data_IF_249096732300
#
_entry.id   IF_249096732300
#
_cell.length_a   1.000
_cell.length_b   1.000
_cell.length_c   1.000
_cell.angle_alpha   90.00
_cell.angle_beta   90.00
_cell.angle_gamma   90.00
#
_symmetry.space_group_name_H-M   'P 1'
#
loop_
_entity.id
_entity.type
_entity.pdbx_description
1 polymer ?
#
# COMPACT_ATOMS: atom_id res chain seq x y z
N UNK A 1 -22.49 59.67 12.30
CA UNK A 1 -21.63 58.49 12.21
C UNK A 1 -21.54 57.95 13.28
N UNK A 2 -22.31 56.79 12.52
CA UNK A 2 -22.27 55.39 13.60
C UNK A 2 -21.42 54.26 12.80
N UNK A 3 -20.14 54.02 13.48
CA UNK A 3 -19.50 52.84 13.37
C UNK A 3 -20.24 51.58 13.93
N UNK A 4 -20.89 50.97 13.10
CA UNK A 4 -21.00 49.40 12.58
C UNK A 4 -19.67 48.46 13.41
N UNK A 5 -19.73 48.30 14.33
CA UNK A 5 -18.81 47.11 14.60
C UNK A 5 -19.44 45.71 14.08
N UNK A 6 -18.70 44.90 13.41
CA UNK A 6 -18.84 43.28 13.32
C UNK A 6 -18.32 42.62 14.44
N UNK A 7 -19.12 42.54 15.28
CA UNK A 7 -18.74 41.17 16.04
C UNK A 7 -18.76 39.64 15.64
N UNK A 8 -17.28 39.63 15.71
CA UNK A 8 -16.71 38.13 15.69
C UNK A 8 -17.39 37.48 16.68
N UNK A 9 -18.82 36.57 16.35
CA UNK A 9 -19.38 35.83 17.90
C UNK A 9 -18.09 34.68 18.05
N UNK A 10 -17.98 34.59 19.15
CA UNK A 10 -16.84 33.69 19.68
C UNK A 10 -16.82 31.96 19.66
N UNK A 11 -15.55 31.92 18.63
CA UNK A 11 -16.03 30.41 18.25
C UNK A 11 -16.07 29.69 19.72
N UNK A 12 -16.50 28.95 20.17
CA UNK A 12 -16.35 27.99 21.21
C UNK A 12 -15.60 26.93 20.87
N UNK A 13 -14.52 26.97 22.04
CA UNK A 13 -12.98 25.92 21.93
C UNK A 13 -13.72 24.55 21.55
N UNK A 14 -13.29 23.58 19.98
CA UNK A 14 -13.86 22.05 19.95
C UNK A 14 -12.57 20.96 20.07
N UNK A 15 -12.20 21.37 20.49
CA UNK A 15 -11.09 20.79 21.48
C UNK A 15 -11.53 19.44 22.10
N UNK A 16 -12.61 19.19 22.87
CA UNK A 16 -12.94 18.33 23.19
C UNK A 16 -14.04 17.38 22.11
N UNK A 17 -14.21 17.67 21.13
CA UNK A 17 -15.11 17.10 20.14
C UNK A 17 -14.09 16.96 18.44
N UNK A 18 -13.05 16.95 18.68
CA UNK A 18 -12.40 17.11 17.15
C UNK A 18 -11.34 15.56 17.17
N UNK A 19 -11.08 15.34 16.33
CA UNK A 19 -10.15 14.31 15.82
C UNK A 19 -9.20 14.93 15.39
N UNK A 20 -7.71 14.78 15.24
CA UNK A 20 -6.42 15.10 14.45
C UNK A 20 -5.67 14.37 13.95
N UNK A 21 -5.71 14.41 12.71
CA UNK A 21 -4.37 12.60 12.47
C UNK A 21 -3.57 13.95 10.88
N UNK A 22 -2.47 13.43 11.40
CA UNK A 22 -1.54 13.88 10.26
C UNK A 22 -0.41 13.04 9.80
N UNK A 23 0.04 13.18 8.64
CA UNK A 23 0.91 12.28 7.73
C UNK A 23 1.77 13.24 7.05
N UNK A 24 2.76 13.13 6.96
CA UNK A 24 4.08 13.59 5.90
C UNK A 24 4.24 12.88 5.02
N UNK A 25 3.96 13.26 3.65
CA UNK A 25 3.56 12.91 1.96
C UNK A 25 5.18 13.68 1.32
N UNK A 26 5.77 12.74 0.96
CA UNK A 26 7.56 12.44 0.04
C UNK A 26 6.82 13.32 -1.25
N UNK A 27 5.98 14.53 -1.10
CA UNK A 27 5.38 14.46 -2.62
C UNK A 27 5.21 16.14 -2.38
N UNK A 28 5.00 16.79 -3.68
CA UNK A 28 5.01 18.18 -3.61
C UNK A 28 3.61 18.64 -3.20
N UNK A 29 3.49 19.56 -2.76
CA UNK A 29 1.75 19.92 -2.28
C UNK A 29 0.74 19.76 -3.17
N UNK A 30 1.43 20.59 -4.55
CA UNK A 30 0.22 20.40 -5.58
C UNK A 30 -0.42 19.06 -6.33
N UNK A 31 0.71 18.13 -6.14
CA UNK A 31 0.79 16.56 -6.74
C UNK A 31 -0.01 15.73 -5.17
N UNK A 32 0.32 16.37 -4.18
CA UNK A 32 -0.70 15.45 -2.66
C UNK A 32 -2.20 16.01 -3.13
N UNK A 33 -2.32 17.92 -3.61
CA UNK A 33 -3.78 17.97 -3.72
C UNK A 33 -4.47 17.85 -4.99
N UNK A 34 -3.63 17.33 -6.05
CA UNK A 34 -4.51 17.18 -7.11
C UNK A 34 -5.13 15.58 -7.24
N UNK A 35 -4.48 14.68 -5.94
CA UNK A 35 -5.39 13.72 -5.61
C UNK A 35 -6.31 13.67 -4.86
N UNK A 36 -6.82 14.94 -4.35
CA UNK A 36 -8.44 14.99 -4.46
C UNK A 36 -8.85 15.86 -5.63
N UNK A 37 -8.87 16.16 -6.50
CA UNK A 37 -9.34 16.85 -7.44
C UNK A 37 -10.16 16.05 -8.67
N UNK A 38 -10.02 14.92 -8.48
CA UNK A 38 -10.49 13.78 -9.74
C UNK A 38 -10.99 12.78 -8.82
N UNK A 39 -12.23 12.14 -9.14
CA UNK A 39 -12.98 11.03 -8.54
C UNK A 39 -12.27 9.56 -8.81
N UNK A 40 -11.10 10.14 -10.18
CA UNK A 40 -10.58 8.32 -10.86
C UNK A 40 -9.36 8.57 -9.76
N UNK A 41 -8.73 9.50 -9.04
CA UNK A 41 -7.79 9.89 -8.25
C UNK A 41 -8.63 8.84 -6.56
N UNK A 42 -9.51 9.90 -6.15
CA UNK A 42 -9.97 10.07 -5.02
C UNK A 42 -10.54 8.92 -4.56
N UNK A 43 -11.27 8.05 -5.51
CA UNK A 43 -11.92 6.21 -5.17
C UNK A 43 -10.77 5.73 -4.78
N UNK A 44 -9.70 5.68 -5.14
CA UNK A 44 -8.42 4.66 -4.90
C UNK A 44 -8.11 4.50 -3.89
N UNK A 45 -7.90 5.76 -3.12
CA UNK A 45 -7.26 5.78 -1.63
C UNK A 45 -8.20 5.98 -0.53
N UNK A 46 -9.52 6.67 -0.83
CA UNK A 46 -10.57 7.30 -0.01
C UNK A 46 -11.17 6.49 1.22
N UNK A 47 -10.48 6.27 2.30
CA UNK A 47 -11.28 5.42 3.33
C UNK A 47 -9.99 4.50 3.71
N UNK A 48 -10.49 4.13 5.10
CA UNK A 48 -9.74 2.96 5.72
C UNK A 48 -9.49 1.62 5.12
N UNK A 49 -9.01 0.56 5.36
CA UNK A 49 -8.13 -0.52 4.81
C UNK A 49 -9.80 -1.18 4.71
N UNK A 50 -9.39 -1.78 3.52
CA UNK A 50 -10.47 -2.81 3.24
C UNK A 50 -11.65 -2.15 2.73
N UNK A 51 -12.01 -1.07 2.68
CA UNK A 51 -13.19 -0.41 2.10
C UNK A 51 -12.67 0.30 0.83
N UNK A 52 -13.82 -0.04 0.10
CA UNK A 52 -14.10 0.31 -1.62
C UNK A 52 -15.13 1.58 -1.71
N UNK A 53 -14.57 2.43 -2.94
CA UNK A 53 -16.06 3.14 -3.24
C UNK A 53 -16.48 2.97 -4.75
N UNK A 54 -17.61 3.30 -4.28
CA UNK A 54 -18.57 3.37 -6.11
C UNK A 54 -19.03 4.91 -5.57
N UNK A 55 -18.65 5.65 -6.65
CA UNK A 55 -19.09 7.13 -6.66
C UNK A 55 -20.67 6.90 -7.56
N UNK A 56 -21.55 7.77 -7.71
CA UNK A 56 -22.49 8.26 -8.51
C UNK A 56 -22.30 9.30 -8.78
N UNK A 57 -22.19 10.60 -8.17
CA UNK A 57 -21.92 12.01 -8.84
C UNK A 57 -20.62 12.52 -8.53
N UNK A 58 -19.70 13.36 -8.81
CA UNK A 58 -18.36 14.31 -8.11
C UNK A 58 -18.55 15.44 -9.33
N UNK A 59 -18.95 16.46 -8.26
CA UNK A 59 -18.27 18.00 -8.41
C UNK A 59 -17.45 18.68 -7.63
N UNK A 60 -15.95 18.59 -7.80
CA UNK A 60 -14.78 19.11 -6.68
C UNK A 60 -14.76 20.59 -7.26
N UNK A 61 -15.87 21.47 -6.35
CA UNK A 61 -15.69 22.86 -6.42
C UNK A 61 -16.38 23.11 -4.80
N UNK A 62 -16.53 24.57 -4.48
CA UNK A 62 -16.60 25.05 -3.21
C UNK A 62 -18.45 24.81 -3.44
N UNK A 63 -19.22 24.18 -2.85
CA UNK A 63 -20.40 24.23 -2.98
C UNK A 63 -20.63 22.88 -3.84
N UNK A 64 -19.91 22.08 -4.71
CA UNK A 64 -20.07 20.83 -4.69
C UNK A 64 -20.53 19.83 -4.10
N UNK A 65 -20.63 18.51 -4.86
CA UNK A 65 -20.51 17.57 -3.94
C UNK A 65 -19.76 16.26 -4.31
N UNK A 66 -19.50 14.84 -3.86
CA UNK A 66 -19.27 13.94 -3.83
C UNK A 66 -20.60 12.81 -3.25
N UNK A 67 -21.32 11.93 -4.15
CA UNK A 67 -22.07 11.37 -3.54
C UNK A 67 -21.71 9.88 -3.84
N UNK A 68 -21.44 8.62 -2.71
CA UNK A 68 -20.95 7.37 -2.74
C UNK A 68 -21.01 6.93 -2.16
N UNK A 69 -21.48 5.12 -2.45
CA UNK A 69 -21.22 4.16 -1.48
C UNK A 69 -19.98 3.86 -0.98
N UNK A 70 -19.79 3.95 0.31
CA UNK A 70 -18.14 3.07 0.87
C UNK A 70 -18.58 1.59 1.31
N UNK A 71 -18.30 0.84 0.26
CA UNK A 71 -18.23 -0.65 0.87
C UNK A 71 -17.01 -1.34 2.20
N UNK A 72 -18.01 -1.81 2.91
CA UNK A 72 -17.41 -2.26 4.06
C UNK A 72 -16.17 -3.60 4.09
N UNK A 73 -15.31 -3.81 4.30
CA UNK A 73 -14.78 -6.09 4.18
C UNK A 73 -15.64 -6.76 4.64
N UNK A 74 -16.87 -6.44 5.84
CA UNK A 74 -17.81 -6.99 6.14
C UNK A 74 -19.31 -7.40 5.28
N UNK A 75 -18.93 -6.45 4.14
CA UNK A 75 -20.17 -6.46 2.89
C UNK A 75 -21.32 -5.54 3.23
N UNK A 76 -20.51 -4.25 4.31
CA UNK A 76 -22.33 -3.51 4.53
C UNK A 76 -21.58 -2.04 4.12
N UNK A 77 -22.71 -1.62 3.44
CA UNK A 77 -22.66 -0.43 2.72
C UNK A 77 -22.94 0.60 3.49
N UNK A 78 -22.40 1.63 3.23
CA UNK A 78 -22.30 3.10 3.71
C UNK A 78 -22.75 3.86 3.11
N UNK A 79 -23.81 4.83 2.92
CA UNK A 79 -24.20 5.79 2.14
C UNK A 79 -23.61 6.97 2.49
N UNK A 80 -22.54 7.79 1.86
CA UNK A 80 -21.92 8.88 1.97
C UNK A 80 -22.24 10.28 0.81
N UNK A 81 -21.78 11.10 1.26
CA UNK A 81 -21.91 13.09 0.93
C UNK A 81 -21.36 13.27 1.35
N UNK A 82 -19.95 13.99 0.90
CA UNK A 82 -19.23 14.61 0.91
C UNK A 82 -19.48 15.70 0.50
N UNK A 83 -19.87 17.16 1.05
CA UNK A 83 -20.34 18.32 0.34
C UNK A 83 -18.71 19.66 0.79
N UNK A 84 -18.62 19.89 -0.35
CA UNK A 84 -17.27 21.18 -0.49
C UNK A 84 -17.78 22.32 0.06
N UNK A 85 -16.83 22.85 1.07
CA UNK A 85 -17.40 24.03 1.89
C UNK A 85 -16.58 24.96 1.04
N UNK A 86 -15.24 24.68 1.27
CA UNK A 86 -14.07 25.69 0.85
C UNK A 86 -13.09 24.52 0.09
N UNK A 87 -12.38 25.34 -0.89
CA UNK A 87 -11.10 24.83 -1.78
C UNK A 87 -10.43 25.75 -2.36
N UNK A 88 -9.08 25.80 -1.78
CA UNK A 88 -7.91 26.81 -1.83
C UNK A 88 -6.93 25.81 -2.17
N UNK A 89 -6.47 25.80 -3.34
CA UNK A 89 -5.53 25.18 -3.54
C UNK A 89 -4.34 25.73 -3.38
N UNK A 90 -2.78 24.89 -3.46
CA UNK A 90 -3.21 23.84 -3.13
C UNK A 90 -2.98 23.78 -1.44
N UNK A 91 -3.50 24.55 -0.84
CA UNK A 91 -3.31 25.05 0.76
C UNK A 91 -4.36 24.05 1.39
N UNK A 92 -5.51 23.95 0.91
CA UNK A 92 -6.67 23.73 2.18
C UNK A 92 -8.27 22.98 1.55
N UNK A 93 -8.81 22.00 1.94
CA UNK A 93 -9.98 21.66 1.64
C UNK A 93 -10.88 22.01 2.95
N UNK A 94 -12.01 21.93 2.71
CA UNK A 94 -12.84 22.32 4.19
C UNK A 94 -13.98 21.19 3.66
N UNK A 95 -14.76 20.34 4.17
CA UNK A 95 -15.94 19.37 3.88
C UNK A 95 -16.96 19.15 4.54
N UNK A 96 -17.95 18.88 4.62
CA UNK A 96 -18.97 18.50 5.38
C UNK A 96 -19.10 17.38 5.10
N UNK A 97 -19.15 16.10 6.26
CA UNK A 97 -19.20 14.47 5.21
C UNK A 97 -20.57 14.10 6.32
N UNK A 98 -21.62 13.46 5.83
CA UNK A 98 -22.81 12.70 6.30
C UNK A 98 -23.25 11.39 5.33
N UNK A 99 -24.45 11.26 5.78
CA UNK A 99 -25.20 10.23 4.70
C UNK A 99 -25.67 10.49 3.80
N UNK A 100 -26.04 11.96 4.15
CA UNK A 100 -27.11 13.11 3.31
C UNK A 100 -26.88 14.59 3.99
N UNK A 101 -27.59 15.45 2.55
CA UNK A 101 -27.47 17.00 2.72
C UNK A 101 -28.13 17.39 4.26
N UNK A 102 -29.62 16.72 4.72
CA UNK A 102 -30.17 16.87 5.74
C UNK A 102 -29.36 15.96 7.04
N UNK A 103 -28.06 14.94 7.22
CA UNK A 103 -27.91 14.39 8.16
C UNK A 103 -27.14 15.29 9.31
N UNK A 104 -28.24 14.83 9.92
CA UNK A 104 -27.97 15.89 11.55
C UNK A 104 -26.86 15.20 12.59
N UNK A 105 -25.80 14.07 11.98
CA UNK A 105 -24.57 13.71 12.65
C UNK A 105 -23.54 13.62 11.52
N UNK A 106 -23.25 14.58 10.64
CA UNK A 106 -22.91 15.30 9.86
C UNK A 106 -21.42 16.07 10.60
N UNK A 107 -20.02 15.85 10.02
CA UNK A 107 -19.26 16.09 10.43
C UNK A 107 -18.33 17.58 9.96
N UNK A 108 -17.59 17.89 9.91
CA UNK A 108 -16.43 19.23 9.37
C UNK A 108 -15.39 18.73 9.60
N UNK A 109 -15.07 18.54 8.08
CA UNK A 109 -13.67 17.95 8.26
C UNK A 109 -12.46 19.25 7.20
N UNK A 110 -10.88 19.41 7.99
CA UNK A 110 -10.58 20.55 7.20
C UNK A 110 -8.94 19.75 7.00
N UNK A 111 -8.82 19.55 5.76
CA UNK A 111 -7.36 19.24 5.04
C UNK A 111 -6.96 20.43 4.90
N UNK A 112 -6.08 20.61 6.00
CA UNK A 112 -4.69 21.46 5.55
C UNK A 112 -3.03 20.81 4.94
N UNK A 113 -2.79 21.48 3.90
CA UNK A 113 -1.44 20.99 3.21
C UNK A 113 -0.74 21.87 3.27
N UNK A 114 0.77 21.47 4.05
CA UNK A 114 1.78 22.97 4.24
C UNK A 114 2.91 21.91 3.69
N UNK A 115 3.62 22.48 2.95
CA UNK A 115 4.98 22.66 2.61
C UNK A 115 5.70 22.09 3.36
N UNK A 116 6.71 21.17 3.45
CA UNK A 116 7.50 20.57 4.34
C UNK A 116 9.23 20.45 3.57
N UNK A 117 10.13 20.79 4.26
CA UNK A 117 11.46 20.35 3.53
C UNK A 117 11.56 19.29 2.87
N UNK A 118 11.16 18.14 2.59
CA UNK A 118 10.90 16.85 1.71
C UNK A 118 9.68 16.23 1.56
N UNK A 119 9.14 16.96 1.23
CA UNK A 119 7.38 17.08 0.92
C UNK A 119 5.92 17.84 1.64
N UNK A 120 4.75 16.79 1.45
CA UNK A 120 3.96 17.70 2.25
C UNK A 120 3.22 17.15 3.43
N UNK A 121 3.24 17.82 4.63
CA UNK A 121 2.64 17.69 6.06
C UNK A 121 1.28 17.98 5.60
N UNK A 122 0.08 16.91 5.12
CA UNK A 122 -1.07 16.87 5.30
C UNK A 122 -1.64 16.65 6.95
N UNK A 123 -2.93 17.53 7.25
CA UNK A 123 -3.15 17.73 8.77
C UNK A 123 -4.87 17.59 8.60
N UNK A 124 -5.46 16.21 8.74
CA UNK A 124 -6.60 16.44 8.73
C UNK A 124 -7.21 16.34 10.52
N UNK A 125 -8.35 17.63 10.27
CA UNK A 125 -8.71 18.11 11.08
C UNK A 125 -10.61 17.90 11.97
N UNK A 126 -10.87 17.14 11.75
CA UNK A 126 -12.22 16.45 11.87
C UNK A 126 -13.18 16.75 13.11
N UNK A 127 -14.07 17.89 13.17
CA UNK A 127 -15.23 18.20 14.04
C UNK A 127 -16.21 17.67 14.67
N UNK A 128 -16.85 16.90 15.02
CA UNK A 128 -18.23 16.35 15.70
C UNK A 128 -19.09 17.14 15.98
N UNK A 129 -20.49 17.10 15.68
CA UNK A 129 -21.97 18.25 16.44
C UNK A 129 -21.79 17.87 17.78
N UNK A 130 -21.06 16.89 18.30
CA UNK A 130 -20.93 16.55 19.69
C UNK A 130 -19.71 15.78 20.69
N UNK A 131 -19.46 15.64 21.68
CA UNK A 131 -18.32 15.39 22.33
C UNK A 131 -18.86 13.36 22.25
N UNK A 132 -19.49 13.06 22.55
CA UNK A 132 -20.44 11.90 22.38
C UNK A 132 -20.53 11.31 21.54
N UNK A 133 -20.68 11.62 19.98
CA UNK A 133 -20.34 11.69 18.86
C UNK A 133 -18.81 11.52 18.34
N UNK A 134 -17.94 11.97 18.72
CA UNK A 134 -16.88 12.08 18.79
C UNK A 134 -16.28 10.91 19.67
N UNK A 135 -16.70 10.49 20.64
CA UNK A 135 -16.25 9.63 21.35
C UNK A 135 -16.66 7.94 21.09
N UNK A 136 -18.52 8.19 20.45
CA UNK A 136 -18.60 7.05 20.12
C UNK A 136 -17.48 6.56 18.76
N UNK A 137 -17.07 7.44 17.63
CA UNK A 137 -16.47 7.35 16.51
C UNK A 137 -15.54 6.70 16.69
N UNK A 138 -14.73 7.17 17.84
CA UNK A 138 -13.27 6.51 18.32
C UNK A 138 -13.38 5.29 19.30
N UNK A 139 -14.79 4.81 19.84
CA UNK A 139 -14.43 3.89 20.34
C UNK A 139 -15.50 2.36 19.61
N UNK A 140 -16.08 3.12 18.53
CA UNK A 140 -16.78 2.14 18.27
C UNK A 140 -16.70 2.02 16.58
N UNK A 141 -16.04 3.04 15.77
CA UNK A 141 -15.82 3.01 14.59
C UNK A 141 -14.19 3.12 14.43
N UNK A 142 -13.60 3.10 15.20
CA UNK A 142 -12.36 3.47 15.27
C UNK A 142 -11.55 4.88 14.46
N UNK A 143 -12.44 5.74 14.25
CA UNK A 143 -12.01 6.88 14.04
C UNK A 143 -10.71 7.07 13.25
N UNK A 144 -9.60 7.52 14.76
CA UNK A 144 -8.28 7.72 14.78
C UNK A 144 -7.58 6.81 13.97
N UNK A 145 -7.78 5.61 13.95
CA UNK A 145 -6.91 4.51 13.31
C UNK A 145 -7.41 4.70 11.66
N UNK A 146 -8.74 5.22 11.47
CA UNK A 146 -9.65 4.73 10.06
C UNK A 146 -8.58 6.31 9.39
N UNK A 147 -8.88 7.19 10.35
CA UNK A 147 -8.03 8.67 9.51
C UNK A 147 -6.76 8.68 9.50
N UNK A 148 -5.87 7.78 9.97
CA UNK A 148 -4.75 7.69 10.17
C UNK A 148 -4.05 6.65 8.82
N UNK A 149 -5.39 5.68 8.38
CA UNK A 149 -4.92 4.67 7.24
C UNK A 149 -5.55 5.22 6.12
N UNK A 150 -6.40 6.12 6.16
CA UNK A 150 -6.90 7.01 4.78
C UNK A 150 -5.62 8.02 4.95
N UNK A 151 -5.10 8.79 5.63
CA UNK A 151 -3.63 9.49 4.80
C UNK A 151 -2.58 8.58 4.54
N UNK A 152 -2.90 7.65 5.25
CA UNK A 152 -1.23 6.34 4.33
C UNK A 152 -1.56 6.01 3.05
N UNK A 153 -3.15 5.85 2.92
CA UNK A 153 -3.64 5.07 1.07
C UNK A 153 -3.30 6.38 0.43
N UNK A 154 -3.84 7.40 1.04
CA UNK A 154 -3.18 8.69 0.10
C UNK A 154 -1.79 9.14 -0.16
N UNK A 155 -0.93 8.76 0.67
CA UNK A 155 0.47 9.00 0.85
C UNK A 155 0.86 7.47 -0.32
N UNK A 156 1.00 6.35 -0.25
CA UNK A 156 0.99 5.52 -1.29
C UNK A 156 0.29 6.00 -2.41
N UNK A 157 -0.90 6.31 -2.75
CA UNK A 157 -1.29 6.80 -4.14
C UNK A 157 -0.39 7.49 -5.00
N UNK A 158 -0.21 8.87 -3.90
CA UNK A 158 0.35 10.02 -4.39
C UNK A 158 1.75 9.26 -4.98
N UNK A 159 2.61 8.60 -3.94
CA UNK A 159 3.81 8.34 -4.49
C UNK A 159 3.82 7.32 -5.58
N UNK A 160 2.69 6.63 -6.24
CA UNK A 160 2.42 6.04 -7.69
C UNK A 160 1.95 7.16 -8.91
N UNK A 161 1.66 8.14 -8.48
CA UNK A 161 1.65 9.44 -9.25
C UNK A 161 2.39 9.59 -10.55
N UNK A 162 2.07 9.84 -11.60
CA UNK A 162 3.34 10.53 -12.55
C UNK A 162 3.67 11.56 -12.07
N UNK A 163 4.76 11.84 -12.12
CA UNK A 163 4.86 13.62 -11.81
C UNK A 163 5.30 14.09 -13.13
N UNK A 164 4.16 15.08 -13.62
CA UNK A 164 4.59 15.78 -14.74
C UNK A 164 5.40 17.20 -14.47
N UNK A 165 6.45 16.75 -15.11
CA UNK A 165 7.61 17.56 -15.19
C UNK A 165 7.26 18.87 -15.81
N UNK A 166 6.52 20.16 -15.72
CA UNK A 166 6.31 21.74 -16.22
C UNK A 166 7.02 22.52 -15.41
N UNK A 167 8.15 22.48 -15.87
CA UNK A 167 8.95 24.09 -15.33
C UNK A 167 9.81 24.57 -16.36
N UNK A 168 9.87 25.00 -17.78
CA UNK A 168 11.42 25.07 -18.90
C UNK A 168 12.21 26.66 -18.21
N UNK A 169 12.76 26.37 -17.31
CA UNK A 169 14.02 27.15 -17.67
C UNK A 169 15.12 27.10 -16.50
N UNK A 170 16.05 26.85 -17.51
CA UNK A 170 17.49 27.20 -16.88
C UNK A 170 18.26 26.49 -15.64
N UNK A 171 18.85 25.41 -15.66
CA UNK A 171 20.29 25.79 -15.86
C UNK A 171 21.24 23.88 -15.87
N UNK A 172 22.31 24.36 -17.13
CA UNK A 172 22.98 23.06 -17.16
C UNK A 172 23.98 23.52 -15.89
N UNK A 173 23.53 22.04 -15.19
CA UNK A 173 24.86 21.17 -13.92
C UNK A 173 23.86 21.07 -13.06
N UNK A 174 23.23 20.81 -12.31
CA UNK A 174 22.72 19.54 -12.00
C UNK A 174 22.19 18.08 -12.09
N UNK A 175 23.29 17.03 -11.86
CA UNK A 175 22.92 15.60 -12.15
C UNK A 175 21.52 15.64 -11.01
N UNK A 176 20.19 14.75 -11.81
CA UNK A 176 19.25 14.54 -10.88
C UNK A 176 19.23 13.63 -10.02
N UNK A 177 18.73 14.44 -8.78
CA UNK A 177 18.93 13.81 -7.96
C UNK A 177 17.29 12.70 -7.77
N UNK A 178 17.38 11.51 -8.70
CA UNK A 178 16.24 10.97 -8.85
C UNK A 178 15.42 10.46 -7.59
N UNK A 179 13.99 10.60 -7.19
CA UNK A 179 13.53 9.66 -5.96
C UNK A 179 14.33 8.47 -5.95
N UNK A 180 14.55 7.76 -5.07
CA UNK A 180 15.00 6.08 -4.48
C UNK A 180 14.20 5.68 -4.49
N UNK A 181 13.95 4.44 -5.29
CA UNK A 181 12.83 3.50 -5.41
C UNK A 181 13.03 2.94 -4.30
N UNK A 182 11.44 3.01 -3.71
CA UNK A 182 11.11 2.43 -2.62
C UNK A 182 10.94 0.40 -2.52
N UNK A 183 11.89 0.34 -1.33
CA UNK A 183 12.02 -1.06 -1.22
C UNK A 183 10.84 -1.94 -0.36
N UNK A 184 10.19 -2.66 -1.21
CA UNK A 184 8.91 -3.37 -0.76
C UNK A 184 9.05 -4.61 -0.69
N UNK A 185 8.46 -5.35 0.29
CA UNK A 185 8.10 -6.71 0.85
C UNK A 185 6.26 -6.63 0.47
N UNK A 186 5.66 -6.91 0.11
CA UNK A 186 4.19 -7.21 -0.06
C UNK A 186 3.75 -8.85 0.19
N UNK A 187 2.67 -9.04 0.95
CA UNK A 187 1.87 -10.32 0.67
C UNK A 187 2.46 -11.50 0.59
N UNK A 188 3.54 -11.23 1.77
CA UNK A 188 4.34 -12.74 2.28
C UNK A 188 3.95 -13.37 3.21
N UNK A 189 3.65 -14.61 3.23
CA UNK A 189 2.55 -15.30 4.17
C UNK A 189 3.44 -15.73 4.73
N UNK A 190 3.27 -16.13 5.95
CA UNK A 190 4.21 -16.80 7.12
C UNK A 190 3.02 -17.58 8.16
N UNK A 191 3.37 -18.68 8.45
CA UNK A 191 2.66 -19.34 9.64
C UNK A 191 2.42 -19.11 10.98
N UNK A 192 1.93 -19.10 12.00
CA UNK A 192 2.20 -18.79 13.74
C UNK A 192 3.49 -18.92 14.17
N UNK A 193 3.95 -19.90 13.48
CA UNK A 193 5.93 -20.49 14.12
C UNK A 193 6.44 -20.29 13.11
N UNK A 194 6.32 -18.57 12.49
CA UNK A 194 7.04 -18.06 11.79
C UNK A 194 7.80 -18.32 10.19
N UNK A 195 7.47 -19.77 9.78
CA UNK A 195 7.69 -20.18 8.48
C UNK A 195 6.70 -19.96 7.30
N UNK A 196 8.21 -19.30 6.06
CA UNK A 196 7.08 -18.43 5.04
C UNK A 196 7.13 -19.70 3.78
N UNK A 197 8.08 -20.79 4.26
CA UNK A 197 7.83 -21.78 3.16
C UNK A 197 7.95 -23.05 4.24
N UNK A 198 7.54 -24.51 3.72
CA UNK A 198 7.63 -25.53 4.48
C UNK A 198 8.53 -26.79 3.76
N UNK A 199 8.79 -27.69 4.59
CA UNK A 199 10.42 -28.52 4.31
C UNK A 199 9.44 -28.98 2.80
N UNK A 200 11.07 -29.71 2.17
CA UNK A 200 11.18 -30.59 1.15
C UNK A 200 10.30 -30.02 -0.20
N UNK A 201 10.63 -28.89 -0.67
CA UNK A 201 10.23 -28.07 -1.96
C UNK A 201 10.19 -28.96 -3.13
N UNK A 202 9.83 -28.61 -4.12
CA UNK A 202 10.11 -29.72 -5.18
C UNK A 202 8.87 -29.57 -6.21
N UNK A 203 9.10 -30.10 -7.53
CA UNK A 203 8.35 -29.87 -8.74
C UNK A 203 6.58 -29.94 -8.11
N UNK A 204 6.09 -30.84 -7.65
CA UNK A 204 5.00 -30.94 -6.66
C UNK A 204 4.67 -30.42 -6.08
N UNK A 205 5.34 -29.95 -4.79
CA UNK A 205 5.21 -29.25 -4.19
C UNK A 205 5.86 -27.99 -3.57
N UNK A 206 5.83 -26.80 -4.81
CA UNK A 206 6.02 -26.03 -4.67
C UNK A 206 6.32 -25.02 -3.20
N UNK A 207 5.47 -25.68 -2.64
CA UNK A 207 5.71 -24.33 -0.95
C UNK A 207 6.05 -26.10 -0.30
N UNK A 208 6.73 -27.06 -0.13
CA UNK A 208 7.27 -28.40 0.54
C UNK A 208 5.71 -28.50 0.91
N UNK A 209 5.62 -29.27 2.20
CA UNK A 209 4.91 -29.49 3.34
C UNK A 209 3.51 -28.77 3.79
N UNK A 210 4.32 -27.65 3.28
CA UNK A 210 2.76 -26.54 3.58
C UNK A 210 1.96 -26.67 3.00
N UNK A 211 2.15 -26.94 1.77
CA UNK A 211 0.93 -27.18 0.38
C UNK A 211 0.73 -25.26 0.47
N UNK A 212 -0.61 -25.61 -0.70
CA UNK A 212 -1.32 -24.29 -0.20
C UNK A 212 -1.77 -23.70 0.59
N UNK A 213 -1.74 -23.93 1.84
CA UNK A 213 -2.06 -23.11 3.30
C UNK A 213 -1.41 -21.69 3.63
N UNK A 214 -0.77 -21.71 2.97
CA UNK A 214 0.11 -20.56 3.50
C UNK A 214 -0.57 -19.57 2.51
N UNK A 215 -0.84 -19.60 1.36
CA UNK A 215 -1.71 -18.53 0.43
C UNK A 215 -3.21 -18.63 -0.20
N UNK A 216 -3.80 -19.59 0.71
CA UNK A 216 -4.75 -20.07 0.48
C UNK A 216 -5.98 -18.46 0.45
N UNK A 217 -5.13 -17.48 1.22
CA UNK A 217 -5.90 -16.32 2.11
C UNK A 217 -6.27 -15.36 0.87
N UNK A 218 -5.13 -15.31 -0.27
CA UNK A 218 -5.24 -14.57 -1.44
C UNK A 218 -5.83 -15.40 -2.63
N UNK A 219 -6.00 -17.07 -2.76
CA UNK A 219 -6.51 -17.22 -4.09
C UNK A 219 -8.10 -16.65 -3.62
N UNK A 220 -8.80 -16.10 -3.38
CA UNK A 220 -10.34 -15.78 -3.28
C UNK A 220 -10.64 -14.50 -4.39
N UNK A 221 -9.32 -13.84 -3.91
CA UNK A 221 -9.18 -12.48 -4.34
C UNK A 221 -9.21 -11.87 -6.12
N UNK A 222 -9.78 -10.98 -5.86
CA UNK A 222 -10.16 -10.43 -7.62
C UNK A 222 -8.26 -10.38 -8.44
N UNK A 223 -7.16 -10.17 -7.05
CA UNK A 223 -5.96 -9.75 -8.00
C UNK A 223 -5.45 -10.93 -8.64
N UNK A 224 -5.67 -11.70 -7.69
CA UNK A 224 -5.11 -13.66 -8.10
C UNK A 224 -5.89 -14.24 -8.77
N UNK A 225 -6.90 -13.96 -9.16
CA UNK A 225 -8.23 -14.44 -10.35
C UNK A 225 -7.10 -12.95 -11.47
N UNK A 226 -7.01 -12.24 -11.37
CA UNK A 226 -6.90 -11.63 -12.89
C UNK A 226 -5.34 -11.93 -12.73
N UNK A 227 -4.80 -12.38 -11.88
CA UNK A 227 -2.92 -13.19 -12.31
C UNK A 227 -3.16 -14.36 -13.16
N UNK A 228 -4.72 -15.10 -13.46
CA UNK A 228 -4.84 -16.54 -13.84
C UNK A 228 -4.77 -17.75 -13.10
N UNK A 229 -4.88 -17.64 -11.70
CA UNK A 229 -5.40 -18.27 -10.97
C UNK A 229 -6.50 -18.91 -10.77
N UNK A 230 -6.32 -20.41 -10.39
CA UNK A 230 -7.91 -21.11 -10.64
C UNK A 230 -8.64 -20.70 -9.50
N UNK A 231 -10.26 -20.74 -10.33
CA UNK A 231 -11.04 -20.30 -9.45
C UNK A 231 -12.24 -19.58 -10.31
N UNK A 232 -13.57 -19.76 -9.58
CA UNK A 232 -14.40 -19.48 -9.85
C UNK A 232 -14.90 -17.71 -9.74
N UNK A 233 -16.03 -17.07 -10.61
CA UNK A 233 -16.22 -15.72 -10.59
C UNK A 233 -14.92 -14.28 -10.78
N UNK A 234 -15.74 -13.46 -10.19
CA UNK A 234 -14.41 -12.11 -10.98
C UNK A 234 -13.33 -11.90 -9.71
N UNK A 235 -13.72 -12.76 -8.39
CA UNK A 235 -12.90 -12.62 -7.30
C UNK A 235 -13.75 -11.91 -5.97
N UNK A 236 -13.37 -12.36 -4.58
CA UNK A 236 -13.83 -11.71 -3.72
C UNK A 236 -12.71 -9.66 -3.64
N UNK A 237 -13.77 -9.39 -3.30
CA UNK A 237 -13.23 -7.74 -2.60
C UNK A 237 -13.07 -8.14 -1.11
N UNK A 238 -12.93 -6.44 -0.23
CA UNK A 238 -12.53 -6.66 0.88
C UNK A 238 -11.30 -6.54 1.49
N UNK A 239 -10.76 -6.81 3.05
CA UNK A 239 -9.32 -6.82 3.51
C UNK A 239 -8.19 -7.60 2.76
N UNK A 240 -8.52 -8.59 2.26
CA UNK A 240 -7.53 -9.51 1.49
C UNK A 240 -6.96 -8.83 0.29
N UNK A 241 -8.30 -8.26 -0.53
CA UNK A 241 -8.20 -7.73 -2.33
C UNK A 241 -7.65 -6.59 -1.48
N UNK A 242 -7.91 -5.57 -0.82
CA UNK A 242 -6.87 -4.08 -0.31
C UNK A 242 -5.40 -4.63 -0.45
N UNK A 243 -5.16 -5.79 0.54
CA UNK A 243 -3.82 -5.84 0.50
C UNK A 243 -3.23 -6.69 -0.62
N UNK A 244 -3.78 -7.61 -1.41
CA UNK A 244 -3.11 -8.13 -2.47
C UNK A 244 -3.12 -7.17 -3.62
N UNK A 245 -4.29 -6.34 -4.04
CA UNK A 245 -3.97 -5.58 -4.97
C UNK A 245 -2.94 -4.07 -5.16
N UNK A 246 -2.25 -3.88 -3.54
CA UNK A 246 -1.23 -2.95 -3.35
C UNK A 246 0.07 -3.79 -3.75
N UNK A 247 0.57 -5.12 -3.95
CA UNK A 247 1.54 -5.91 -4.34
C UNK A 247 1.66 -5.78 -5.38
N UNK A 248 0.82 -5.39 -6.14
CA UNK A 248 1.24 -5.54 -7.62
C UNK A 248 1.25 -3.93 -8.24
N UNK A 249 0.94 -2.96 -7.36
CA UNK A 249 0.47 -1.32 -8.07
C UNK A 249 2.25 -1.13 -7.77
N UNK A 250 2.74 -0.44 -8.89
CA UNK A 250 3.68 0.68 -8.91
C UNK A 250 5.12 0.12 -8.79
N UNK A 251 4.86 -1.39 -9.24
CA UNK A 251 6.26 -2.12 -9.54
C UNK A 251 6.64 -2.19 -10.74
N UNK A 252 8.65 -1.33 -10.39
CA UNK A 252 9.10 -1.29 -11.74
C UNK A 252 9.86 -2.54 -11.80
N UNK A 253 10.49 -3.40 -10.68
CA UNK A 253 11.15 -4.59 -10.60
C UNK A 253 10.89 -5.09 -9.43
N UNK A 254 10.87 -6.79 -10.13
CA UNK A 254 10.98 -7.86 -8.76
C UNK A 254 12.46 -8.27 -8.20
N UNK A 255 12.86 -8.54 -7.04
CA UNK A 255 14.11 -9.31 -6.76
C UNK A 255 13.38 -10.71 -6.15
N UNK A 256 13.74 -12.05 -6.87
CA UNK A 256 13.52 -12.97 -5.71
C UNK A 256 14.25 -13.74 -5.95
N UNK A 257 14.80 -14.64 -4.76
CA UNK A 257 15.89 -16.01 -4.33
C UNK A 257 15.18 -16.94 -5.63
N UNK A 258 16.36 -17.35 -5.97
CA UNK A 258 15.72 -18.65 -6.73
C UNK A 258 14.95 -20.34 -6.25
N UNK A 259 15.05 -20.32 -4.98
CA UNK A 259 14.01 -21.27 -4.58
C UNK A 259 12.71 -20.60 -4.87
N UNK A 260 12.40 -19.34 -5.33
CA UNK A 260 11.30 -18.71 -5.66
C UNK A 260 11.07 -18.95 -7.05
N UNK A 261 11.57 -19.10 -7.95
CA UNK A 261 11.75 -19.09 -9.56
C UNK A 261 11.82 -20.52 -9.74
N UNK A 262 12.28 -21.59 -9.12
CA UNK A 262 12.03 -22.93 -9.24
C UNK A 262 12.80 -24.27 -8.08
N UNK A 263 12.52 -25.30 -8.42
CA UNK A 263 12.15 -26.19 -7.40
C UNK A 263 14.03 -26.74 -7.43
N UNK A 264 14.84 -26.84 -8.19
CA UNK A 264 16.44 -26.87 -8.79
C UNK A 264 17.45 -26.00 -7.71
N UNK A 265 18.30 -27.26 -7.13
CA UNK A 265 19.70 -27.17 -6.51
C UNK A 265 20.62 -27.15 -7.47
N UNK A 266 21.61 -26.27 -6.72
CA UNK A 266 23.06 -26.65 -7.43
C UNK A 266 23.19 -25.82 -9.15
N UNK A 267 23.67 -26.42 -9.61
CA UNK A 267 24.13 -26.07 -11.26
C UNK A 267 22.68 -25.88 -11.92
N UNK A 268 22.16 -25.54 -13.02
CA UNK A 268 20.87 -26.00 -13.82
C UNK A 268 21.14 -27.32 -14.38
N UNK A 269 19.96 -27.98 -13.48
CA UNK A 269 19.70 -29.72 -14.63
C UNK A 269 18.63 -29.45 -15.43
N UNK A 270 18.01 -28.38 -15.68
CA UNK A 270 17.13 -27.81 -16.70
C UNK A 270 17.47 -26.50 -16.81
N UNK A 271 17.53 -26.24 -17.66
CA UNK A 271 18.35 -24.67 -18.74
C UNK A 271 16.96 -24.50 -19.14
N UNK A 272 16.22 -25.37 -19.53
CA UNK A 272 15.00 -24.72 -20.58
C UNK A 272 13.58 -24.49 -19.35
N UNK A 273 14.03 -24.71 -18.14
CA UNK A 273 13.13 -24.34 -16.73
C UNK A 273 12.62 -22.65 -16.84
N UNK A 274 11.45 -22.14 -16.90
CA UNK A 274 10.90 -21.19 -17.33
C UNK A 274 10.04 -20.62 -16.00
N UNK A 275 10.73 -20.65 -14.80
CA UNK A 275 9.67 -20.63 -13.76
C UNK A 275 7.81 -21.51 -13.68
N UNK A 276 7.75 -20.93 -12.13
CA UNK A 276 6.40 -21.93 -12.12
C UNK A 276 5.51 -20.92 -12.74
N UNK A 277 5.37 -20.12 -13.39
CA UNK A 277 4.03 -19.47 -14.28
C UNK A 277 3.92 -19.33 -15.75
N UNK A 278 4.67 -20.23 -16.24
CA UNK A 278 4.13 -21.25 -17.69
C UNK A 278 5.09 -19.46 -18.48
N UNK A 279 4.94 -19.16 -19.54
CA UNK A 279 4.75 -18.82 -20.66
C UNK A 279 4.41 -16.99 -20.70
N UNK A 280 3.54 -17.15 -19.51
CA UNK A 280 3.37 -15.71 -19.57
C UNK A 280 3.18 -15.75 -17.97
N UNK A 281 4.06 -15.24 -17.30
CA UNK A 281 4.44 -15.00 -15.78
C UNK A 281 3.50 -13.51 -15.10
N UNK A 282 2.95 -13.23 -14.23
CA UNK A 282 2.28 -12.03 -13.80
C UNK A 282 2.99 -11.32 -13.71
N UNK A 283 4.34 -11.10 -13.59
CA UNK A 283 5.22 -9.98 -13.15
C UNK A 283 4.74 -8.84 -14.61
N UNK A 284 5.20 -8.89 -15.58
CA UNK A 284 5.31 -7.50 -16.88
C UNK A 284 6.40 -6.60 -16.48
N UNK A 285 7.01 -7.32 -15.49
CA UNK A 285 8.60 -6.40 -15.40
C UNK A 285 9.50 -7.12 -15.04
N UNK A 286 10.94 -6.39 -15.52
CA UNK A 286 12.29 -7.45 -14.81
C UNK A 286 12.08 -7.57 -13.64
N UNK A 287 12.57 -8.77 -13.60
CA UNK A 287 12.65 -9.97 -12.26
C UNK A 287 13.77 -10.39 -12.45
N UNK A 288 14.91 -9.61 -11.33
CA UNK A 288 15.96 -10.29 -10.79
C UNK A 288 16.11 -11.40 -9.75
N UNK A 289 16.37 -12.60 -10.30
CA UNK A 289 16.26 -13.96 -9.92
C UNK A 289 18.54 -14.11 -9.20
N UNK A 290 17.95 -13.74 -7.85
CA UNK A 290 19.26 -13.96 -6.95
C UNK A 290 19.52 -16.05 -6.86
N UNK A 291 21.07 -16.16 -7.61
CA UNK A 291 21.48 -17.14 -7.51
C UNK A 291 23.47 -17.32 -7.66
N UNK A 292 23.38 -18.27 -7.00
CA UNK A 292 25.31 -18.94 -7.85
C UNK A 292 25.73 -19.22 -8.79
N UNK A 293 24.40 -19.66 -9.77
CA UNK A 293 24.91 -20.33 -10.71
C UNK A 293 23.80 -19.31 -12.03
N UNK A 294 24.40 -18.34 -12.34
CA UNK A 294 23.94 -17.59 -13.63
C UNK A 294 23.69 -18.42 -14.63
N UNK A 295 23.09 -17.61 -15.31
CA UNK A 295 22.84 -18.10 -16.83
C UNK A 295 22.00 -16.90 -17.75
N UNK A 296 21.95 -17.10 -19.02
CA UNK A 296 21.39 -16.04 -19.83
C UNK A 296 19.87 -15.43 -19.47
N UNK A 297 19.45 -14.28 -19.49
CA UNK A 297 18.49 -13.74 -19.33
C UNK A 297 17.08 -14.88 -20.27
N UNK A 298 15.88 -14.66 -19.33
CA UNK A 298 14.62 -15.43 -20.05
C UNK A 298 13.60 -14.35 -20.26
N UNK A 299 13.38 -13.57 -21.63
CA UNK A 299 12.31 -13.09 -22.26
C UNK A 299 11.16 -14.33 -22.01
N UNK A 300 10.05 -13.74 -21.09
CA UNK A 300 8.61 -14.45 -21.67
C UNK A 300 7.93 -13.39 -22.08
N UNK A 301 6.63 -14.16 -22.41
CA UNK A 301 5.30 -13.36 -22.87
C UNK A 301 4.69 -12.26 -21.94
N UNK A 302 4.15 -11.21 -22.35
CA UNK A 302 3.69 -10.23 -21.28
C UNK A 302 4.67 -9.33 -21.25
N UNK A 303 5.84 -9.54 -21.25
CA UNK A 303 7.09 -8.42 -21.05
C UNK A 303 8.00 -8.65 -19.49
N UNK A 304 7.50 -9.85 -19.06
CA UNK A 304 8.58 -10.37 -18.28
C UNK A 304 9.70 -10.75 -18.67
N UNK A 305 11.05 -10.14 -18.16
CA UNK A 305 12.56 -11.09 -18.44
C UNK A 305 13.29 -11.31 -16.85
N UNK A 306 13.26 -12.38 -16.84
CA UNK A 306 14.21 -13.22 -15.60
C UNK A 306 15.35 -13.22 -15.94
N UNK A 307 16.76 -12.03 -15.05
CA UNK A 307 17.61 -11.76 -15.00
C UNK A 307 17.97 -12.52 -13.76
N UNK A 308 19.39 -13.69 -14.22
CA UNK A 308 20.04 -14.31 -13.18
C UNK A 308 21.29 -13.92 -12.98
N UNK A 309 21.46 -13.43 -11.44
CA UNK A 309 22.32 -12.64 -10.87
C UNK A 309 23.13 -13.29 -9.62
N UNK A 310 24.48 -13.34 -9.96
CA UNK A 310 25.24 -13.76 -8.25
C UNK A 310 25.53 -12.50 -7.72
N UNK A 311 24.96 -11.80 -6.78
CA UNK A 311 24.93 -11.25 -6.31
C UNK A 311 24.44 -10.47 -4.51
N UNK A 312 25.44 -9.77 -3.93
CA UNK A 312 25.14 -9.68 -2.33
C UNK A 312 23.69 -9.18 -2.54
N UNK A 313 22.79 -8.55 -1.45
CA UNK A 313 21.36 -8.12 -1.64
C UNK A 313 22.01 -6.38 -2.00
N UNK A 314 22.40 -5.20 -1.35
CA UNK A 314 23.02 -4.28 -1.70
C UNK A 314 23.38 -3.97 -3.31
N UNK A 315 23.92 -4.70 -3.62
CA UNK A 315 24.58 -5.00 -5.49
C UNK A 315 23.16 -5.35 -6.16
N UNK A 316 22.66 -6.32 -5.85
CA UNK A 316 21.42 -6.60 -6.23
C UNK A 316 20.23 -5.67 -7.16
N UNK A 317 20.19 -5.05 -5.15
CA UNK A 317 19.19 -3.62 -5.46
C UNK A 317 19.36 -2.25 -6.34
N UNK A 318 20.71 -2.11 -6.05
CA UNK A 318 21.68 -1.25 -7.16
C UNK A 318 21.06 -1.03 -8.71
N UNK A 319 21.61 -2.79 -8.97
CA UNK A 319 20.75 -3.07 -9.91
C UNK A 319 19.70 -3.13 -10.60
N UNK A 320 18.65 -3.65 -9.39
CA UNK A 320 17.01 -3.40 -9.65
C UNK A 320 16.96 -1.91 -9.41
N UNK A 321 17.34 -1.02 -9.04
CA UNK A 321 16.95 0.38 -9.10
C UNK A 321 17.09 1.20 -10.48
N UNK A 322 18.24 0.45 -11.00
CA UNK A 322 18.31 1.09 -12.56
C UNK A 322 17.65 0.34 -13.56
N UNK A 323 16.62 -0.81 -13.38
CA UNK A 323 15.83 -1.34 -14.16
C UNK A 323 14.30 -0.99 -13.49
N UNK A 324 14.56 -0.16 -12.40
CA UNK A 324 12.84 0.07 -11.71
C UNK A 324 12.54 1.56 -12.52
N UNK A 325 13.45 1.88 -12.92
CA UNK A 325 13.60 3.87 -13.22
C UNK A 325 12.68 4.18 -12.04
N UNK A 326 11.51 5.17 -12.05
CA UNK A 326 10.78 6.17 -10.83
C UNK A 326 9.64 5.17 -10.16
N UNK A 327 9.91 3.77 -10.50
CA UNK A 327 8.95 3.00 -9.66
C UNK A 327 9.50 2.42 -8.54
N UNK A 328 9.16 1.05 -8.03
CA UNK A 328 9.28 0.81 -6.46
C UNK A 328 10.28 -0.71 -7.04
N UNK A 329 10.76 -1.15 -6.30
CA UNK A 329 11.87 -2.35 -6.07
C UNK A 329 10.57 -3.17 -4.91
N UNK A 330 10.40 -4.45 -5.48
CA UNK A 330 9.58 -5.55 -4.85
C UNK A 330 10.59 -6.98 -4.21
N UNK A 331 10.98 -6.74 -3.36
CA UNK A 331 11.47 -8.05 -2.57
C UNK A 331 10.43 -9.37 -2.72
N UNK A 332 10.05 -10.11 -3.72
CA UNK A 332 9.29 -11.01 -3.62
C UNK A 332 9.38 -12.23 -3.03
N UNK A 333 10.69 -12.51 -2.72
CA UNK A 333 10.54 -13.45 -1.61
C UNK A 333 11.64 -14.46 -2.67
N UNK A 334 11.92 -15.88 -2.27
CA UNK A 334 11.50 -16.77 -0.84
C UNK A 334 11.87 -16.15 0.49
N UNK A 335 11.89 -16.64 1.29
CA UNK A 335 12.13 -16.94 3.16
C UNK A 335 13.63 -15.90 3.09
N UNK A 336 14.51 -16.32 2.91
CA UNK A 336 15.95 -16.44 3.27
C UNK A 336 16.42 -15.19 2.10
N UNK A 337 16.05 -14.63 1.20
CA UNK A 337 15.56 -13.64 0.51
C UNK A 337 15.32 -12.58 0.93
N UNK A 338 14.10 -12.25 1.72
CA UNK A 338 13.75 -11.39 2.51
C UNK A 338 14.60 -10.92 3.21
N UNK A 339 14.97 -12.28 4.70
CA UNK A 339 15.38 -12.14 5.50
C UNK A 339 17.14 -11.18 5.26
N UNK A 340 17.71 -11.81 4.31
CA UNK A 340 18.50 -10.98 4.22
C UNK A 340 18.93 -9.81 3.71
N UNK A 341 17.78 -9.62 2.69
CA UNK A 341 17.55 -7.93 2.68
C UNK A 341 17.12 -7.11 3.85
N UNK A 342 16.20 -7.83 5.23
CA UNK A 342 15.92 -7.16 6.52
C UNK A 342 17.24 -7.09 7.08
N UNK A 343 18.36 -7.88 6.99
CA UNK A 343 19.40 -8.13 7.77
C UNK A 343 20.69 -6.56 7.26
N UNK A 344 20.22 -6.91 6.27
CA UNK A 344 21.00 -5.79 5.14
C UNK A 344 20.75 -4.09 5.40
N UNK A 345 19.18 -3.94 6.14
CA UNK A 345 18.75 -3.07 6.12
C UNK A 345 17.96 -1.88 5.28
N UNK A 346 17.39 -3.39 4.56
CA UNK A 346 17.20 -2.37 2.63
C UNK A 346 15.76 -2.32 2.53
N UNK A 347 15.42 -3.01 3.07
CA UNK A 347 13.55 -2.28 3.32
C UNK A 347 12.68 -1.39 4.01
N UNK A 348 11.95 -0.26 3.37
CA UNK A 348 11.20 0.65 3.54
C UNK A 348 9.85 0.12 4.05
N UNK A 349 8.99 -0.93 3.04
CA UNK A 349 7.85 -1.12 3.90
C UNK A 349 7.87 -3.08 3.49
N UNK A 350 7.42 -3.42 4.95
CA UNK A 350 7.37 -5.11 4.90
C UNK A 350 5.88 -5.51 5.01
N UNK A 351 5.11 -5.83 4.56
CA UNK A 351 3.77 -6.31 4.29
C UNK A 351 3.96 -8.20 5.01
N UNK A 352 3.31 -8.25 5.91
CA UNK A 352 3.39 -9.93 6.05
C UNK A 352 1.97 -10.58 6.40
N UNK A 353 1.67 -11.77 5.98
CA UNK A 353 0.52 -11.82 6.49
C UNK A 353 0.48 -13.63 7.00
N UNK A 354 -0.26 -13.41 8.58
CA UNK A 354 0.43 -14.24 9.57
C UNK A 354 -0.88 -15.16 9.53
N UNK A 355 -1.11 -16.54 8.73
CA UNK A 355 -1.54 -17.29 8.65
C UNK A 355 -1.74 -18.40 9.46
N UNK A 356 -3.13 -18.11 10.65
CA UNK A 356 -3.33 -19.53 11.46
C UNK A 356 -3.24 -20.71 11.66
N UNK A 357 -1.81 -21.26 10.75
CA UNK A 357 -1.61 -22.56 10.82
C UNK A 357 -0.31 -22.76 11.21
N UNK A 358 -0.09 -23.68 11.64
CA UNK A 358 1.47 -24.44 12.51
C UNK A 358 2.11 -25.32 11.04
N UNK A 359 3.89 -24.81 10.94
CA UNK A 359 3.67 -26.01 10.12
C UNK A 359 5.31 -26.73 10.98
N UNK A 360 5.90 -26.12 11.80
CA UNK A 360 7.01 -26.97 12.43
C UNK A 360 8.22 -26.88 12.17
N UNK A 361 8.44 -26.93 10.57
CA UNK A 361 9.51 -27.21 9.82
C UNK A 361 9.60 -26.37 9.07
N UNK A 362 10.64 -25.92 8.17
CA UNK A 362 10.87 -25.50 7.04
C UNK A 362 11.70 -24.19 7.15
N UNK A 363 11.50 -22.68 6.76
CA UNK A 363 12.45 -22.00 5.93
C UNK A 363 11.52 -20.76 6.78
N UNK A 364 12.14 -20.39 8.46
CA UNK A 364 11.89 -19.41 9.23
C UNK A 364 12.10 -17.99 8.48
N UNK A 365 10.94 -16.89 8.27
CA UNK A 365 11.36 -15.60 8.54
C UNK A 365 11.92 -14.62 9.54
N UNK A 366 11.82 -14.75 10.83
CA UNK A 366 12.51 -14.06 11.94
C UNK A 366 13.47 -14.76 12.41
N UNK A 367 14.43 -15.60 11.67
CA UNK A 367 15.68 -15.65 12.54
C UNK A 367 17.03 -14.75 12.03
N UNK A 368 17.36 -14.34 13.51
CA UNK A 368 18.54 -13.36 13.17
C UNK A 368 17.36 -11.79 13.03
N UNK A 369 16.51 -11.49 13.46
CA UNK A 369 15.73 -10.60 13.10
C UNK A 369 15.20 -9.76 14.26
N UNK A 370 15.61 -10.18 15.75
CA UNK A 370 15.33 -9.54 16.84
C UNK A 370 15.89 -8.05 16.99
N UNK A 371 14.65 -7.41 17.65
CA UNK A 371 14.77 -5.69 17.61
C UNK A 371 14.15 -5.58 16.16
N UNK A 372 13.82 -6.25 15.17
CA UNK A 372 13.65 -5.80 13.94
C UNK A 372 12.45 -4.52 13.99
N UNK A 373 11.45 -4.69 14.94
CA UNK A 373 9.99 -3.87 15.01
C UNK A 373 10.54 -2.35 15.42
N UNK A 374 11.80 -2.39 16.24
CA UNK A 374 12.23 -0.97 16.60
C UNK A 374 12.32 0.37 15.40
N UNK A 375 12.70 -0.67 14.33
CA UNK A 375 12.98 0.46 12.94
C UNK A 375 12.03 0.76 12.22
N UNK A 376 10.84 -0.04 12.67
CA UNK A 376 9.57 0.21 11.88
C UNK A 376 8.12 0.41 12.62
N UNK A 377 7.73 0.75 12.08
CA UNK A 377 5.78 1.60 12.92
C UNK A 377 5.51 0.19 12.41
N UNK A 378 4.60 -0.35 13.16
CA UNK A 378 3.38 -1.60 12.78
C UNK A 378 2.46 -1.48 13.25
N UNK A 379 1.52 -1.88 11.73
CA UNK A 379 0.00 -1.76 12.02
C UNK A 379 -0.36 -2.92 11.49
N UNK A 380 -1.14 -3.57 12.48
CA UNK A 380 -1.99 -5.02 12.33
C UNK A 380 -3.12 -4.88 11.52
N UNK A 381 -3.94 -5.93 10.69
CA UNK A 381 -5.31 -5.75 10.14
C UNK A 381 -6.04 -7.07 10.50
N UNK A 382 -6.87 -7.19 11.47
CA UNK A 382 -7.70 -8.62 11.04
C UNK A 382 -8.06 -9.14 10.15
N UNK A 383 -7.93 -9.97 9.30
CA UNK A 383 -9.10 -10.43 8.12
C UNK A 383 -10.04 -11.17 8.28
N UNK A 384 -11.73 -11.22 7.71
CA UNK A 384 -12.77 -12.30 7.81
C UNK A 384 -11.96 -13.69 7.31
N UNK A 385 -11.20 -13.27 6.84
CA UNK A 385 -10.75 -15.20 6.23
C UNK A 385 -9.76 -15.68 7.61
N UNK A 386 -9.45 -15.22 8.39
CA UNK A 386 -8.93 -15.85 9.75
C UNK A 386 -7.46 -15.33 9.46
N UNK A 387 -6.69 -14.67 8.61
CA UNK A 387 -5.28 -13.73 8.50
C UNK A 387 -4.96 -12.98 9.05
N UNK A 388 -4.23 -12.49 9.66
CA UNK A 388 -3.73 -10.95 9.98
C UNK A 388 -3.01 -10.57 9.25
N UNK A 389 -3.02 -9.08 8.71
CA UNK A 389 -1.74 -8.35 7.99
C UNK A 389 -1.40 -7.86 8.77
N UNK A 390 0.03 -7.49 9.00
CA UNK A 390 1.06 -6.81 9.75
C UNK A 390 1.76 -5.97 9.03
N UNK A 391 1.71 -4.59 8.86
CA UNK A 391 2.03 -3.41 7.81
C UNK A 391 3.35 -3.16 8.65
N UNK A 392 4.95 -3.17 8.41
CA UNK A 392 5.78 -2.34 9.09
C UNK A 392 6.25 -1.29 7.95
N UNK A 393 5.80 -0.42 8.04
CA UNK A 393 6.32 1.11 7.60
C UNK A 393 7.87 1.84 8.86
N UNK A 394 9.04 1.61 7.92
CA UNK A 394 10.55 2.39 7.97
C UNK A 394 10.19 3.41 9.06
N UNK A 395 10.64 3.26 10.40
CA UNK A 395 10.57 5.06 11.06
C UNK A 395 11.35 5.99 10.37
N UNK A 396 11.58 6.70 9.96
CA UNK A 396 12.02 7.91 9.21
C UNK A 396 13.14 8.74 10.41
#
# INVERSE_FOLDING_TARGET
>A
MSSTSSGSEPQHPTTDREIVVSRVISAPRELVFEAFTQVQHLSRWWGPDGFSTTTRSFEFRAGGEWDFVMHGPDGTDYQELISWREIVPPERIALLHGESREDPNAFESVLAFESTGDGTRIVMRTVFPTREMRDEAVERYHAVEGGKQTLRNLAAYVGDLPRSDTNPSSDADRQPGGRMSHVRVHSFAVSLDGFGVGDGQRLEAPFGHAGHRLVQWAMPTRTFRQMGLPGKGEGSVGVDEAFASRGTSGIGVEIMGRNKFGPQRGPWADEQWRGWWGDNPPFHTPVIVLTHHVRSPLEMAGGTTFYFVDAEPAVALEQARGLAGNLDVRIGGGTTTIREFLQADLIDELHIVVVPILLGRGERLWDGLEGLEERFDVETVASPSGVVHLTFSRRL
#
